data_IF_765241463643
#
_entry.id   IF_765241463643
#
_cell.length_a   1.000
_cell.length_b   1.000
_cell.length_c   1.000
_cell.angle_alpha   90.00
_cell.angle_beta   90.00
_cell.angle_gamma   90.00
#
_symmetry.space_group_name_H-M   'P 1'
#
loop_
_entity.id
_entity.type
_entity.pdbx_description
1 polymer ?
#
# COMPACT_ATOMS: atom_id res chain seq x y z
N UNK A 1 7.72 15.94 -43.03
CA UNK A 1 6.76 15.01 -42.47
C UNK A 1 7.42 13.78 -41.46
N UNK A 2 6.62 14.14 -40.54
CA UNK A 2 6.66 13.13 -39.30
C UNK A 2 6.31 11.41 -39.19
N UNK A 3 6.92 10.57 -40.17
CA UNK A 3 6.86 9.34 -40.23
C UNK A 3 6.59 8.72 -38.68
N UNK A 4 5.44 8.61 -38.35
CA UNK A 4 5.17 7.58 -37.29
C UNK A 4 5.74 6.63 -37.45
N UNK A 5 6.46 6.13 -36.62
CA UNK A 5 7.28 4.82 -37.03
C UNK A 5 6.35 3.99 -36.68
N UNK A 6 5.61 2.80 -36.84
CA UNK A 6 4.77 1.78 -36.52
C UNK A 6 5.70 1.30 -35.29
N UNK A 7 5.29 0.37 -35.03
CA UNK A 7 6.10 -0.83 -33.93
C UNK A 7 6.38 -1.88 -34.40
N UNK A 8 7.02 -2.39 -34.64
CA UNK A 8 7.67 -3.90 -35.04
C UNK A 8 7.42 -4.98 -33.84
N UNK A 9 7.14 -6.11 -34.04
CA UNK A 9 6.73 -7.17 -33.01
C UNK A 9 8.56 -7.71 -33.45
N UNK A 10 8.95 -7.94 -32.10
CA UNK A 10 10.03 -8.79 -31.88
C UNK A 10 10.02 -10.18 -32.11
N UNK A 11 11.19 -10.69 -32.26
CA UNK A 11 11.12 -12.26 -31.67
C UNK A 11 12.08 -12.62 -30.67
N UNK A 12 12.19 -13.62 -29.72
CA UNK A 12 12.23 -13.85 -28.22
C UNK A 12 11.43 -13.95 -27.22
N UNK A 13 10.08 -12.87 -27.64
CA UNK A 13 9.48 -12.62 -26.20
C UNK A 13 8.05 -12.35 -26.91
N UNK A 14 6.50 -12.30 -26.97
CA UNK A 14 5.23 -12.32 -27.48
C UNK A 14 4.94 -10.70 -27.39
N UNK A 15 5.65 -10.23 -26.20
CA UNK A 15 5.15 -9.13 -25.62
C UNK A 15 6.34 -7.65 -25.95
N UNK A 16 7.03 -8.52 -26.97
CA UNK A 16 8.59 -7.23 -27.09
C UNK A 16 8.29 -6.83 -28.65
N UNK A 17 8.31 -5.29 -28.78
CA UNK A 17 8.18 -4.49 -30.02
C UNK A 17 9.39 -3.93 -30.28
N UNK A 18 9.57 -2.80 -31.15
CA UNK A 18 10.69 -2.30 -31.36
C UNK A 18 9.78 -0.82 -31.89
N UNK A 19 10.55 0.20 -32.11
CA UNK A 19 9.91 1.32 -32.49
C UNK A 19 11.17 2.27 -32.64
N UNK A 20 11.64 2.05 -33.77
CA UNK A 20 12.99 2.86 -34.24
C UNK A 20 14.17 1.89 -34.03
N UNK A 21 15.26 2.84 -33.32
CA UNK A 21 16.23 1.89 -32.09
C UNK A 21 15.63 1.35 -30.80
N UNK A 22 14.74 2.09 -30.51
CA UNK A 22 14.66 0.98 -28.58
C UNK A 22 13.29 0.46 -29.06
N UNK A 23 13.53 -0.38 -28.42
CA UNK A 23 12.79 -1.64 -27.88
C UNK A 23 11.59 -1.26 -26.81
N UNK A 24 10.15 -2.02 -26.82
CA UNK A 24 9.33 -1.20 -25.88
C UNK A 24 8.55 -2.84 -25.38
N UNK A 25 7.85 -2.56 -24.27
CA UNK A 25 7.12 -3.83 -24.36
C UNK A 25 5.89 -3.42 -24.31
N UNK A 26 4.82 -4.19 -24.68
CA UNK A 26 3.40 -3.92 -24.57
C UNK A 26 2.93 -4.90 -24.81
N UNK A 27 2.05 -5.12 -23.78
CA UNK A 27 0.41 -6.01 -23.61
C UNK A 27 -0.83 -5.23 -23.48
N UNK A 28 -1.14 -6.25 -24.54
CA UNK A 28 -3.22 -5.88 -24.26
C UNK A 28 -3.40 -5.96 -23.12
N UNK A 29 -4.67 -5.30 -22.23
CA UNK A 29 -5.35 -5.53 -21.55
C UNK A 29 -6.36 -7.05 -21.40
N UNK A 30 -6.57 -8.51 -20.69
CA UNK A 30 -7.11 -9.26 -20.60
C UNK A 30 -8.64 -8.82 -20.97
N UNK A 31 -9.27 -9.70 -21.61
CA UNK A 31 -10.40 -9.14 -22.00
C UNK A 31 -11.55 -9.22 -20.85
N UNK A 32 -11.22 -10.37 -19.78
CA UNK A 32 -11.84 -10.86 -18.42
C UNK A 32 -11.82 -9.13 -18.13
N UNK A 33 -10.65 -8.05 -17.55
CA UNK A 33 -10.64 -7.00 -17.20
C UNK A 33 -11.08 -6.00 -17.88
N UNK A 34 -10.93 -6.07 -19.27
CA UNK A 34 -10.79 -4.50 -20.04
C UNK A 34 -11.12 -3.85 -20.09
N UNK A 35 -13.00 -3.76 -19.59
CA UNK A 35 -13.95 -3.11 -19.23
C UNK A 35 -13.89 -2.15 -18.02
N UNK A 36 -13.12 -2.75 -16.94
CA UNK A 36 -13.16 -2.42 -15.92
C UNK A 36 -11.59 -2.00 -15.62
N UNK A 37 -10.54 -2.23 -16.31
CA UNK A 37 -8.87 -1.30 -16.48
C UNK A 37 -8.87 -0.35 -16.67
N UNK A 38 -8.02 0.90 -16.38
CA UNK A 38 -8.00 2.16 -17.18
C UNK A 38 -7.35 2.14 -18.39
N UNK A 39 -6.89 1.49 -18.87
CA UNK A 39 -5.90 1.84 -19.93
C UNK A 39 -6.61 0.35 -20.98
N UNK A 40 -6.14 0.53 -22.36
CA UNK A 40 -6.35 -0.76 -23.38
C UNK A 40 -5.28 -1.21 -23.58
N UNK A 41 -4.10 -0.82 -23.26
CA UNK A 41 -2.63 -1.65 -23.34
C UNK A 41 -1.71 -1.28 -22.26
N UNK A 42 -0.95 -1.86 -21.45
CA UNK A 42 0.24 -1.25 -21.19
C UNK A 42 1.48 -1.88 -21.91
N UNK A 43 2.02 0.10 -22.15
CA UNK A 43 3.19 -0.17 -23.17
C UNK A 43 3.92 1.02 -22.33
N UNK A 44 5.17 0.66 -22.52
CA UNK A 44 6.19 1.35 -21.96
C UNK A 44 7.94 1.20 -22.64
N UNK A 45 8.99 2.09 -22.73
CA UNK A 45 10.34 1.92 -23.47
C UNK A 45 10.96 0.84 -22.54
N UNK A 46 12.03 -0.14 -22.77
CA UNK A 46 12.59 -0.79 -22.16
C UNK A 46 13.62 -0.09 -21.71
N UNK A 47 14.05 0.93 -22.42
CA UNK A 47 15.39 1.79 -22.64
C UNK A 47 16.27 1.75 -23.38
N UNK A 48 16.81 0.72 -24.16
CA UNK A 48 17.97 -0.45 -24.30
C UNK A 48 17.47 -0.08 -26.00
N UNK A 49 18.53 -0.27 -27.27
CA UNK A 49 18.89 -0.56 -28.30
C UNK A 49 19.37 -1.91 -28.84
N UNK A 50 19.78 -2.77 -27.58
CA UNK A 50 20.98 -4.01 -27.61
C UNK A 50 19.42 -5.00 -27.23
N UNK A 51 18.81 -6.07 -28.52
CA UNK A 51 18.55 -6.78 -28.55
C UNK A 51 18.13 -7.71 -27.21
N UNK A 52 19.57 -8.35 -27.16
CA UNK A 52 19.36 -9.07 -26.09
C UNK A 52 19.13 -8.78 -24.66
N UNK A 53 19.62 -7.26 -24.38
CA UNK A 53 19.03 -7.18 -23.04
C UNK A 53 18.10 -6.36 -23.44
N UNK A 54 17.39 -5.89 -24.41
CA UNK A 54 15.95 -6.07 -24.34
C UNK A 54 15.19 -7.79 -24.24
N UNK A 55 15.16 -8.41 -24.67
CA UNK A 55 14.48 -9.63 -24.35
C UNK A 55 14.93 -10.25 -22.66
N UNK A 56 16.11 -9.76 -21.73
CA UNK A 56 15.82 -9.81 -20.56
C UNK A 56 15.03 -8.93 -20.06
N UNK A 57 14.85 -7.70 -19.89
CA UNK A 57 13.90 -6.51 -18.90
C UNK A 57 12.73 -7.64 -19.93
N UNK A 58 12.07 -7.33 -21.00
CA UNK A 58 11.03 -7.53 -21.10
C UNK A 58 10.34 -9.18 -20.48
N UNK A 59 10.96 -9.83 -19.93
CA UNK A 59 10.36 -10.94 -18.98
C UNK A 59 9.88 -10.53 -17.65
N UNK A 60 10.96 -9.52 -16.97
CA UNK A 60 11.03 -8.94 -15.66
C UNK A 60 9.50 -7.85 -16.42
N UNK A 61 9.54 -7.39 -16.65
CA UNK A 61 8.72 -5.80 -17.23
C UNK A 61 7.03 -6.76 -17.17
N UNK A 62 7.29 -8.10 -18.05
CA UNK A 62 5.83 -8.95 -18.11
C UNK A 62 5.43 -9.35 -17.05
N UNK A 63 6.68 -10.22 -16.15
CA UNK A 63 6.21 -10.43 -15.55
C UNK A 63 5.46 -9.01 -14.00
N UNK A 64 5.79 -8.07 -14.11
CA UNK A 64 5.41 -7.17 -13.18
C UNK A 64 3.66 -6.48 -13.85
N UNK A 65 3.60 -6.60 -15.28
CA UNK A 65 2.70 -6.12 -15.59
C UNK A 65 1.35 -7.42 -15.45
N UNK A 66 1.95 -8.81 -15.80
CA UNK A 66 0.72 -9.45 -15.55
C UNK A 66 0.38 -9.60 -14.11
N UNK A 67 1.36 -9.38 -12.90
CA UNK A 67 1.03 -9.45 -11.24
C UNK A 67 0.04 -7.90 -11.36
N UNK A 68 0.05 -7.02 -12.00
CA UNK A 68 -0.98 -5.48 -11.99
C UNK A 68 -2.05 -6.39 -12.77
N UNK A 69 -2.51 -6.85 -13.76
CA UNK A 69 -3.54 -7.58 -14.19
C UNK A 69 -4.49 -8.51 -13.06
N UNK A 70 -3.58 -9.62 -12.56
CA UNK A 70 -3.59 -10.14 -11.16
C UNK A 70 -4.70 -9.30 -9.83
N UNK A 71 -3.78 -8.11 -9.98
CA UNK A 71 -4.12 -7.38 -8.59
C UNK A 71 -5.36 -6.98 -9.27
N UNK A 72 -5.43 -6.50 -9.73
CA UNK A 72 -7.01 -5.89 -10.87
C UNK A 72 -8.48 -7.21 -10.45
N UNK A 73 -7.44 -8.29 -11.02
CA UNK A 73 -8.39 -9.21 -10.96
C UNK A 73 -8.65 -9.49 -9.58
N UNK A 74 -7.70 -9.78 -8.48
CA UNK A 74 -8.45 -9.75 -7.25
C UNK A 74 -9.07 -8.84 -6.62
N UNK A 75 -8.91 -7.26 -7.00
CA UNK A 75 -9.78 -6.22 -6.81
C UNK A 75 -11.12 -6.45 -7.23
N UNK A 76 -11.30 -6.74 -8.24
CA UNK A 76 -12.88 -7.20 -8.83
C UNK A 76 -13.79 -8.05 -8.26
N UNK A 77 -12.91 -9.16 -7.83
CA UNK A 77 -13.26 -10.49 -7.05
C UNK A 77 -14.10 -9.41 -5.46
N UNK A 78 -13.05 -8.93 -4.97
CA UNK A 78 -13.85 -8.72 -3.61
C UNK A 78 -14.68 -7.33 -3.58
N UNK A 79 -14.83 -6.48 -4.89
CA UNK A 79 -15.69 -5.98 -4.95
C UNK A 79 -17.13 -6.54 -5.28
N UNK A 80 -17.21 -7.97 -5.74
CA UNK A 80 -17.58 -8.56 -6.12
C UNK A 80 -19.08 -8.96 -4.93
N UNK A 81 -18.05 -9.36 -3.88
CA UNK A 81 -18.17 -9.79 -2.45
C UNK A 81 -19.31 -8.89 -1.89
N UNK A 82 -20.19 -9.58 -1.32
CA UNK A 82 -20.86 -8.85 -0.19
C UNK A 82 -20.20 -8.01 0.71
N UNK A 83 -20.84 -7.10 1.36
CA UNK A 83 -19.99 -6.38 2.33
C UNK A 83 -20.03 -7.39 3.52
N UNK A 84 -19.10 -7.25 4.45
CA UNK A 84 -19.31 -8.41 5.83
C UNK A 84 -20.20 -7.41 6.83
N UNK A 85 -21.46 -7.73 7.32
CA UNK A 85 -22.64 -7.35 8.31
C UNK A 85 -21.65 -7.26 9.37
N UNK A 86 -20.54 -7.72 10.07
CA UNK A 86 -19.81 -7.47 10.79
C UNK A 86 -18.26 -8.50 10.98
N UNK A 87 -17.39 -7.75 11.81
CA UNK A 87 -16.20 -8.42 11.71
C UNK A 87 -15.89 -8.99 13.48
N UNK A 88 -15.00 -10.32 13.44
CA UNK A 88 -14.56 -10.86 14.07
C UNK A 88 -13.53 -10.32 14.97
N UNK A 89 -13.78 -10.57 16.74
CA UNK A 89 -12.94 -10.22 17.31
C UNK A 89 -11.07 -9.68 16.75
N UNK A 90 -11.29 -11.51 16.16
CA UNK A 90 -9.50 -11.15 15.29
C UNK A 90 -9.43 -10.82 14.66
N UNK A 91 -10.00 -10.49 13.65
CA UNK A 91 -9.91 -9.60 12.33
C UNK A 91 -9.91 -8.19 13.14
N UNK A 92 -10.66 -7.51 13.92
CA UNK A 92 -10.34 -6.19 14.35
C UNK A 92 -9.10 -6.05 14.57
N UNK A 93 -8.42 -7.17 15.97
CA UNK A 93 -7.34 -7.05 16.12
C UNK A 93 -6.25 -7.25 15.25
N UNK A 94 -6.20 -7.88 14.36
CA UNK A 94 -5.25 -8.04 13.20
C UNK A 94 -5.11 -6.69 12.05
N UNK A 95 -6.20 -6.43 11.95
CA UNK A 95 -6.43 -4.93 11.75
C UNK A 95 -5.90 -3.67 12.49
N UNK A 96 -5.89 -3.99 13.95
CA UNK A 96 -5.30 -2.78 14.73
C UNK A 96 -3.20 -3.19 14.71
N UNK A 97 -3.27 -4.49 14.90
CA UNK A 97 -2.22 -4.77 14.60
C UNK A 97 -0.99 -4.49 13.38
N UNK A 98 -1.94 -4.44 12.15
CA UNK A 98 -1.12 -4.12 10.85
C UNK A 98 -1.42 -2.70 10.64
N UNK A 99 -1.97 -1.23 11.23
CA UNK A 99 -2.23 -0.48 11.59
C UNK A 99 -1.18 0.22 12.35
N UNK A 100 -1.10 -0.27 13.50
CA UNK A 100 0.36 -0.23 14.50
C UNK A 100 1.98 -0.60 13.64
N UNK A 101 2.16 -1.13 13.22
CA UNK A 101 3.19 -1.28 11.72
C UNK A 101 3.27 -0.56 11.15
N UNK A 102 2.20 0.24 10.32
CA UNK A 102 2.09 1.09 9.41
C UNK A 102 2.24 2.46 9.80
N UNK A 103 2.06 2.82 10.91
CA UNK A 103 2.33 3.90 12.14
C UNK A 103 3.63 3.89 12.03
N UNK A 104 4.41 2.97 13.16
CA UNK A 104 6.54 2.63 12.98
C UNK A 104 7.13 2.70 11.48
N UNK A 105 6.69 1.97 10.69
CA UNK A 105 6.85 1.81 9.50
C UNK A 105 6.95 3.26 8.35
N UNK A 106 6.07 4.75 8.81
CA UNK A 106 5.70 5.72 8.51
C UNK A 106 6.95 6.61 9.25
N UNK A 107 6.94 6.28 10.87
CA UNK A 107 7.83 6.81 11.65
C UNK A 107 9.91 6.61 10.87
N UNK A 108 9.85 5.34 10.47
CA UNK A 108 11.26 4.50 10.16
C UNK A 108 11.70 5.56 8.63
N UNK A 109 10.50 5.16 7.60
CA UNK A 109 10.51 6.34 6.46
C UNK A 109 11.09 7.78 6.62
N UNK A 110 10.23 8.26 7.92
CA UNK A 110 10.81 9.80 8.38
C UNK A 110 12.15 10.17 8.65
N UNK A 111 12.61 8.91 9.87
CA UNK A 111 14.13 9.00 10.14
C UNK A 111 14.86 8.54 8.95
N UNK A 112 15.22 7.65 7.99
CA UNK A 112 15.41 7.58 6.81
C UNK A 112 16.05 8.30 6.35
N UNK A 113 14.75 9.34 5.89
CA UNK A 113 14.38 10.75 5.27
C UNK A 113 15.48 11.29 5.86
N UNK A 114 15.64 12.04 7.04
CA UNK A 114 16.45 12.52 8.24
C UNK A 114 15.71 13.55 8.46
N UNK A 115 15.77 13.91 9.44
CA UNK A 115 15.64 15.51 10.38
C UNK A 115 16.24 16.69 9.71
N UNK A 116 15.74 17.67 9.14
CA UNK A 116 16.29 19.03 8.97
C UNK A 116 16.77 19.82 10.58
N UNK A 117 18.26 20.01 10.36
CA UNK A 117 18.85 20.74 11.70
C UNK A 117 18.44 22.06 11.24
N UNK A 118 17.74 22.82 12.61
CA UNK A 118 17.54 24.57 12.26
C UNK A 118 18.40 25.14 11.95
N UNK A 119 19.73 24.94 12.30
CA UNK A 119 20.92 25.55 12.72
C UNK A 119 22.01 25.28 10.92
N UNK A 120 20.92 24.32 9.67
CA UNK A 120 21.04 24.04 8.31
C UNK A 120 20.33 24.93 7.46
N UNK A 121 21.04 24.81 6.12
CA UNK A 121 20.38 26.18 5.23
C UNK A 121 19.34 26.00 5.16
N UNK A 122 18.12 26.07 4.68
CA UNK A 122 16.66 26.07 4.29
C UNK A 122 16.46 25.04 3.36
N UNK A 123 15.87 23.98 3.58
CA UNK A 123 15.98 23.06 2.25
C UNK A 123 14.62 23.67 0.74
N UNK A 124 14.99 23.30 -0.12
CA UNK A 124 13.86 23.86 -1.15
C UNK A 124 12.47 23.31 -0.91
N UNK A 125 12.57 21.88 -0.83
CA UNK A 125 11.26 21.11 0.35
C UNK A 125 11.28 21.28 1.68
N UNK A 126 9.69 21.19 1.54
CA UNK A 126 9.50 21.39 3.01
C UNK A 126 10.01 20.01 3.78
N UNK A 127 11.03 19.79 4.59
CA UNK A 127 11.72 19.08 5.71
C UNK A 127 11.07 19.43 7.06
N UNK A 128 10.29 18.68 7.49
CA UNK A 128 10.40 19.02 9.54
C UNK A 128 11.58 18.92 10.27
N UNK A 129 11.54 19.64 10.97
CA UNK A 129 12.55 19.02 12.40
C UNK A 129 12.50 17.89 13.26
N UNK A 130 13.02 17.58 14.07
CA UNK A 130 12.80 16.45 14.95
C UNK A 130 12.02 16.92 16.06
N UNK A 131 12.14 18.33 16.44
CA UNK A 131 11.16 19.30 17.44
C UNK A 131 9.68 19.02 17.08
N UNK A 132 9.66 19.79 15.49
CA UNK A 132 8.11 19.84 14.96
C UNK A 132 7.67 18.27 15.16
N UNK A 133 8.36 17.43 14.72
CA UNK A 133 8.07 16.24 14.57
C UNK A 133 7.41 15.38 15.67
N UNK A 134 8.22 15.60 17.00
CA UNK A 134 7.47 14.96 18.15
C UNK A 134 6.46 16.16 18.64
N UNK A 135 6.32 17.14 18.40
CA UNK A 135 5.56 17.98 18.89
C UNK A 135 4.42 17.54 18.30
N UNK A 136 4.06 17.56 16.97
CA UNK A 136 2.89 16.63 15.95
C UNK A 136 2.47 15.35 16.81
N UNK A 137 3.60 14.72 16.62
CA UNK A 137 2.96 13.52 17.39
C UNK A 137 2.44 13.60 18.29
N UNK A 138 2.85 14.20 20.06
CA UNK A 138 2.45 14.39 20.84
C UNK A 138 0.99 15.01 21.06
N UNK A 139 0.59 16.19 20.08
CA UNK A 139 -0.63 16.37 20.20
C UNK A 139 -1.47 15.85 19.43
N UNK A 140 -0.95 15.16 18.75
CA UNK A 140 -1.63 14.09 17.89
C UNK A 140 -1.96 12.58 19.10
N UNK A 141 -1.38 12.38 19.66
CA UNK A 141 -1.53 11.30 21.01
C UNK A 141 -2.55 11.52 21.90
N UNK A 142 -2.12 12.86 22.24
CA UNK A 142 -3.34 13.70 23.48
C UNK A 142 -4.21 14.02 22.90
N UNK A 143 -4.73 14.12 21.67
CA UNK A 143 -6.37 14.31 21.42
C UNK A 143 -6.83 12.74 21.43
N UNK A 144 -6.31 11.91 21.01
CA UNK A 144 -6.42 10.47 20.43
C UNK A 144 -6.49 10.00 21.85
N UNK A 145 -5.92 9.94 22.92
CA UNK A 145 -6.11 9.33 24.16
C UNK A 145 -7.50 10.71 24.99
N UNK A 146 -7.21 10.96 24.59
CA UNK A 146 -8.65 12.22 25.37
C UNK A 146 -9.96 11.23 24.72
N UNK A 147 -10.30 11.75 23.74
CA UNK A 147 -11.03 10.75 22.64
C UNK A 147 -11.32 9.08 23.38
N UNK A 148 -10.17 8.48 22.89
CA UNK A 148 -10.26 7.09 23.39
C UNK A 148 -10.71 7.00 24.69
N UNK A 149 -10.40 7.23 25.97
CA UNK A 149 -10.45 7.51 27.78
C UNK A 149 -12.18 7.78 27.25
N UNK A 150 -12.86 8.76 26.59
CA UNK A 150 -13.87 8.99 27.07
C UNK A 150 -15.39 7.80 25.90
N UNK A 151 -14.11 7.26 25.19
CA UNK A 151 -15.04 6.49 24.30
C UNK A 151 -15.65 7.01 22.98
N UNK A 152 -14.89 8.36 22.78
CA UNK A 152 -15.30 9.15 21.40
C UNK A 152 -15.39 8.60 20.08
N UNK A 153 -15.45 8.66 19.13
CA UNK A 153 -14.95 8.24 17.61
C UNK A 153 -14.78 9.36 17.31
N UNK A 154 -13.65 10.06 17.08
CA UNK A 154 -13.69 11.05 15.66
C UNK A 154 -13.56 10.58 14.15
N UNK A 155 -14.03 11.78 13.63
CA UNK A 155 -14.21 11.56 12.05
C UNK A 155 -12.89 10.83 11.99
N UNK A 156 -12.03 11.57 11.81
CA UNK A 156 -10.65 11.15 11.86
C UNK A 156 -10.43 9.62 12.13
N UNK A 157 -10.50 8.51 12.99
CA UNK A 157 -10.86 6.87 12.84
C UNK A 157 -11.51 6.52 12.10
N UNK A 158 -12.93 7.20 11.89
CA UNK A 158 -13.81 6.40 10.76
C UNK A 158 -13.19 6.81 9.24
N UNK A 159 -12.44 7.43 9.07
CA UNK A 159 -11.58 7.74 7.74
C UNK A 159 -10.88 6.80 7.73
N UNK A 160 -10.11 6.32 9.03
CA UNK A 160 -8.89 5.85 8.74
C UNK A 160 -9.39 4.17 8.94
N UNK A 161 -10.66 4.29 9.80
CA UNK A 161 -10.71 2.64 9.46
C UNK A 161 -11.60 2.58 8.13
N UNK A 162 -12.02 3.03 7.51
CA UNK A 162 -12.47 3.08 6.01
C UNK A 162 -11.37 3.07 4.78
N UNK A 163 -10.09 3.69 5.31
CA UNK A 163 -9.09 3.56 4.65
C UNK A 163 -7.98 2.15 4.58
N UNK A 164 -7.79 2.03 5.92
CA UNK A 164 -7.31 0.40 6.20
C UNK A 164 -7.72 -1.07 5.88
N UNK A 165 -9.52 -0.53 5.93
CA UNK A 165 -10.08 -2.24 4.91
C UNK A 165 -9.71 -1.89 3.96
N UNK A 166 -9.38 -1.39 2.79
CA UNK A 166 -8.87 -1.14 1.14
C UNK A 166 -7.64 -1.52 1.01
N UNK A 167 -6.49 -1.51 2.25
CA UNK A 167 -5.35 -2.08 2.23
C UNK A 167 -5.09 -3.41 1.54
N UNK A 168 -3.86 -3.74 0.90
CA UNK A 168 -3.67 -4.60 -0.34
C UNK A 168 -3.61 -5.98 1.06
N UNK A 169 -3.35 -6.09 2.09
CA UNK A 169 -3.02 -6.59 2.70
C UNK A 169 -4.46 -6.96 3.86
N UNK A 170 -5.22 -6.26 3.75
CA UNK A 170 -6.66 -6.42 4.57
C UNK A 170 -7.63 -6.78 3.55
N UNK A 171 -8.11 -5.83 2.62
CA UNK A 171 -8.63 -5.68 1.64
C UNK A 171 -10.18 -6.25 1.84
N UNK A 172 -10.73 -6.10 2.80
CA UNK A 172 -12.16 -6.36 3.49
C UNK A 172 -13.28 -4.99 2.89
N UNK A 173 -14.51 -5.38 2.78
CA UNK A 173 -15.54 -4.55 2.87
C UNK A 173 -16.48 -4.59 3.71
N UNK A 174 -16.84 -3.58 4.86
CA UNK A 174 -17.46 -3.56 6.26
C UNK A 174 -18.88 -2.73 5.80
N UNK A 175 -20.03 -3.37 6.35
CA UNK A 175 -21.66 -2.84 5.63
C UNK A 175 -21.23 -1.45 6.22
N UNK A 176 -22.02 -0.19 5.86
CA UNK A 176 -21.69 1.17 6.40
C UNK A 176 -23.08 1.16 7.41
N UNK A 177 -23.71 0.08 7.91
CA UNK A 177 -24.78 -0.31 9.24
C UNK A 177 -23.67 -1.13 10.27
N UNK A 178 -22.73 -1.51 9.84
CA UNK A 178 -22.01 -2.73 10.30
C UNK A 178 -21.58 -2.24 11.93
N UNK A 179 -22.68 -2.68 13.32
CA UNK A 179 -21.71 -2.57 14.56
C UNK A 179 -20.43 -2.59 14.75
N UNK A 180 -19.82 -3.29 14.20
CA UNK A 180 -18.45 -3.15 14.07
C UNK A 180 -17.46 -2.20 13.89
N UNK A 181 -17.66 -1.18 12.87
CA UNK A 181 -17.54 0.09 12.61
C UNK A 181 -17.09 1.00 13.99
N UNK A 182 -17.62 0.52 14.96
CA UNK A 182 -17.30 1.48 16.31
C UNK A 182 -16.29 0.46 17.25
N UNK A 183 -15.81 -0.62 17.17
CA UNK A 183 -15.34 -1.29 17.63
C UNK A 183 -13.29 -1.23 16.90
N UNK A 184 -13.63 -1.22 15.36
CA UNK A 184 -12.77 -1.22 14.63
C UNK A 184 -12.00 0.01 14.90
N UNK A 185 -12.47 1.52 14.79
CA UNK A 185 -12.33 2.91 15.27
C UNK A 185 -11.55 2.56 16.70
N UNK A 186 -11.95 1.81 17.44
CA UNK A 186 -11.74 2.10 19.15
C UNK A 186 -10.21 1.28 19.21
N UNK A 187 -9.98 0.02 18.42
CA UNK A 187 -8.94 -0.72 18.29
C UNK A 187 -7.84 0.12 16.97
N UNK A 188 -7.87 0.83 15.95
CA UNK A 188 -7.14 1.72 15.64
C UNK A 188 -6.92 2.90 16.69
N UNK A 189 -7.49 3.47 17.14
CA UNK A 189 -7.24 4.52 18.37
C UNK A 189 -6.15 3.69 19.36
N UNK A 190 -6.19 2.72 19.69
CA UNK A 190 -5.48 1.73 20.55
C UNK A 190 -4.21 1.78 20.35
N UNK A 191 -4.38 1.23 18.67
CA UNK A 191 -3.06 0.70 17.82
C UNK A 191 -2.15 2.03 17.41
N UNK A 192 -2.77 3.22 17.02
CA UNK A 192 -2.68 4.37 17.28
C UNK A 192 -1.27 5.18 18.29
N UNK A 193 -2.03 5.19 19.78
CA UNK A 193 -1.60 5.06 21.02
C UNK A 193 -0.58 4.43 21.68
N UNK A 194 -0.55 2.91 20.95
CA UNK A 194 0.64 2.40 21.17
C UNK A 194 2.07 2.60 20.18
N UNK A 195 1.90 3.50 18.85
CA UNK A 195 2.46 3.52 18.04
C UNK A 195 3.16 4.70 19.02
N UNK A 196 2.35 5.85 19.20
CA UNK A 196 2.57 6.88 19.77
C UNK A 196 3.84 6.38 20.96
N UNK A 197 3.44 5.78 22.09
CA UNK A 197 4.61 5.62 23.00
C UNK A 197 5.72 4.78 22.05
N UNK A 198 5.94 4.44 21.56
CA UNK A 198 7.03 3.63 20.55
C UNK A 198 7.42 4.37 20.18
N UNK A 199 7.31 5.35 19.32
CA UNK A 199 7.83 6.69 18.34
C UNK A 199 8.39 7.26 19.89
N UNK A 200 7.80 7.78 20.93
CA UNK A 200 8.48 8.57 21.66
C UNK A 200 9.20 7.73 22.36
N UNK A 201 9.64 6.23 22.48
CA UNK A 201 11.03 5.49 22.96
C UNK A 201 12.23 5.66 22.09
N UNK A 202 11.42 5.79 20.71
CA UNK A 202 12.35 6.01 19.45
C UNK A 202 13.29 7.26 19.86
N UNK A 203 12.42 8.39 20.29
CA UNK A 203 13.27 9.51 20.14
C UNK A 203 13.76 9.43 21.41
N UNK A 204 14.12 9.02 22.29
CA UNK A 204 15.08 9.51 23.24
C UNK A 204 16.33 8.13 23.28
N UNK A 205 16.07 7.80 22.26
CA UNK A 205 17.57 6.66 21.31
C UNK A 205 16.79 5.05 21.65
N UNK A 206 16.03 4.66 22.13
CA UNK A 206 15.70 3.75 22.24
C UNK A 206 15.23 2.93 21.24
N UNK A 207 16.15 1.74 21.36
CA UNK A 207 15.54 0.53 19.47
C UNK A 207 14.23 0.00 19.76
N UNK A 208 13.06 0.52 19.00
CA UNK A 208 11.68 -0.11 19.26
C UNK A 208 11.74 -1.09 17.51
N UNK A 209 11.70 -1.85 17.56
CA UNK A 209 11.89 -2.88 15.63
C UNK A 209 10.29 -2.52 15.59
N UNK A 210 9.83 -2.51 14.40
CA UNK A 210 8.74 -1.86 13.58
C UNK A 210 8.50 -3.76 13.04
N UNK A 211 7.18 -4.17 13.66
CA UNK A 211 6.82 -4.92 13.08
C UNK A 211 6.57 -5.54 11.98
N UNK A 212 7.19 -7.02 11.20
CA UNK A 212 7.41 -7.01 9.69
C UNK A 212 5.71 -7.63 9.86
N UNK A 213 4.73 -7.49 8.78
CA UNK A 213 3.99 -8.34 8.49
C UNK A 213 4.19 -9.26 7.28
N UNK A 214 4.87 -9.48 6.56
CA UNK A 214 5.38 -9.94 5.41
C UNK A 214 5.06 -11.65 5.22
N UNK A 215 4.52 -12.25 6.34
CA UNK A 215 4.48 -13.75 5.97
C UNK A 215 3.49 -14.43 6.89
N UNK A 216 2.53 -13.32 7.18
CA UNK A 216 1.25 -13.88 8.52
C UNK A 216 -0.06 -14.71 7.35
N UNK A 217 -0.28 -14.15 6.38
CA UNK A 217 -1.70 -14.44 5.35
C UNK A 217 -1.54 -15.36 4.24
N UNK A 218 0.02 -16.13 3.92
CA UNK A 218 -0.31 -17.25 3.00
C UNK A 218 -0.66 -18.37 3.20
N UNK A 219 -0.71 -18.47 5.07
CA UNK A 219 -0.74 -20.13 4.99
C UNK A 219 -2.29 -20.18 5.26
N UNK A 220 -2.89 -19.35 5.85
CA UNK A 220 -4.45 -19.43 6.24
C UNK A 220 -5.95 -19.53 5.16
N UNK A 221 -5.47 -19.20 3.92
CA UNK A 221 -5.99 -19.58 2.08
C UNK A 221 -5.56 -21.06 1.61
N UNK A 222 -4.87 -21.18 1.92
CA UNK A 222 -4.42 -22.65 1.70
C UNK A 222 -5.14 -24.24 2.16
N UNK A 223 -5.54 -24.24 3.49
CA UNK A 223 -6.19 -25.26 3.83
C UNK A 223 -7.59 -25.41 3.73
N UNK A 224 -8.13 -24.41 3.31
CA UNK A 224 -9.61 -24.50 2.52
C UNK A 224 -9.90 -25.30 1.21
N UNK A 225 -8.41 -25.42 0.20
CA UNK A 225 -9.25 -25.54 -1.04
C UNK A 225 -8.41 -27.27 -1.18
N UNK A 226 -7.94 -27.67 -0.30
CA UNK A 226 -7.24 -28.79 -0.32
C UNK A 226 -8.33 -30.14 0.19
N UNK A 227 -9.30 -29.65 0.51
CA UNK A 227 -10.46 -30.45 0.35
C UNK A 227 -12.23 -30.76 -0.53
N UNK A 228 -11.48 -30.42 -1.80
CA UNK A 228 -12.54 -30.80 -3.01
C UNK A 228 -11.93 -31.32 -3.92
#
# INVERSE_FOLDING_TARGET
>A
MCYIRSMEKMSGHPRLYRRGATYYHRAAIPVDIKTSYPKTEETFSLGTTDHREAVRLVRVAAAKVDGKFDAHRRMLVLKGQPPLTELSTQQIKSIGEIYHAFRLEEDDETRLEGFHDLDSPTPELPVTSFEDYAEINDSLDDVNRHDYARGKLSDFFLSEAEDVLTWDNVNLQLDPKSPSWRLLCRELQAASIRAADAIRSRNQGNLVETPSFEKAFHHQFSETLRRI
#
